data_IF_896597812107
#
_entry.id   IF_896597812107
#
_cell.length_a   1.000
_cell.length_b   1.000
_cell.length_c   1.000
_cell.angle_alpha   90.00
_cell.angle_beta   90.00
_cell.angle_gamma   90.00
#
_symmetry.space_group_name_H-M   'P 1'
#
loop_
_entity.id
_entity.type
_entity.pdbx_description
1 polymer ?
#
# COMPACT_ATOMS: atom_id res chain seq x y z
N UNK A 1 -0.28 5.26 18.51
CA UNK A 1 0.26 6.46 18.39
C UNK A 1 1.54 6.17 17.51
N UNK A 2 1.72 6.99 16.58
CA UNK A 2 3.04 6.67 16.02
C UNK A 2 4.23 8.39 15.97
N UNK A 3 5.46 7.83 16.46
CA UNK A 3 6.22 9.24 17.07
C UNK A 3 6.77 10.07 15.88
N UNK A 4 7.13 10.52 16.19
CA UNK A 4 7.74 11.81 15.18
C UNK A 4 8.81 11.35 14.46
N UNK A 5 9.65 11.19 13.49
CA UNK A 5 10.16 10.10 12.56
C UNK A 5 9.86 8.51 12.54
N UNK A 6 8.71 8.57 12.84
CA UNK A 6 8.21 6.94 12.84
C UNK A 6 8.05 6.20 11.59
N UNK A 7 8.78 5.24 11.25
CA UNK A 7 7.94 4.42 10.12
C UNK A 7 7.01 3.43 9.83
N UNK A 8 5.97 3.23 9.51
CA UNK A 8 5.14 2.39 9.35
C UNK A 8 5.04 1.49 7.49
N UNK A 9 5.26 0.07 8.26
CA UNK A 9 5.73 -1.07 7.29
C UNK A 9 4.01 -1.61 7.25
N UNK A 10 3.61 -1.95 5.61
CA UNK A 10 2.98 -2.82 5.32
C UNK A 10 2.60 -3.94 4.45
N UNK A 11 2.36 -5.16 4.73
CA UNK A 11 3.02 -6.17 4.04
C UNK A 11 1.89 -6.62 3.12
N UNK A 12 1.87 -7.20 1.78
CA UNK A 12 1.01 -7.64 1.06
C UNK A 12 0.13 -6.42 0.27
N UNK A 13 0.94 -5.22 0.12
CA UNK A 13 0.15 -4.46 -0.55
C UNK A 13 -0.26 -4.24 -1.85
N UNK A 14 0.23 -5.22 -2.81
CA UNK A 14 -0.21 -5.75 -4.31
C UNK A 14 -0.69 -6.78 -4.47
N UNK A 15 -1.02 -7.31 -3.35
CA UNK A 15 -1.97 -8.67 -3.12
C UNK A 15 -1.07 -9.76 -4.56
N UNK A 16 -0.46 -10.08 -4.34
CA UNK A 16 0.21 -10.72 -5.36
C UNK A 16 -0.09 -10.61 -6.76
N UNK A 17 0.54 -9.18 -7.17
CA UNK A 17 0.29 -7.90 -8.35
C UNK A 17 -1.39 -8.24 -8.83
N UNK A 18 -2.65 -8.53 -8.33
CA UNK A 18 -3.90 -8.26 -8.10
C UNK A 18 -4.33 -6.74 -8.53
N UNK A 19 -3.38 -6.20 -7.44
CA UNK A 19 -3.64 -4.62 -7.39
C UNK A 19 -3.25 -3.89 -8.70
N UNK A 20 -2.14 -4.57 -9.56
CA UNK A 20 -1.89 -4.12 -10.82
C UNK A 20 -2.86 -4.28 -11.95
N UNK A 21 -3.08 -5.43 -11.97
CA UNK A 21 -3.92 -5.91 -13.01
C UNK A 21 -5.16 -5.52 -13.06
N UNK A 22 -6.10 -5.27 -14.21
CA UNK A 22 -6.89 -4.21 -14.42
C UNK A 22 -8.38 -5.03 -14.58
N UNK A 23 -7.78 -6.98 -14.64
CA UNK A 23 -9.06 -7.68 -14.24
C UNK A 23 -8.72 -8.16 -13.11
N UNK A 24 -9.84 -8.62 -11.78
CA UNK A 24 -10.22 -9.26 -10.85
C UNK A 24 -11.17 -10.37 -10.65
N UNK A 25 -10.70 -11.47 -10.15
CA UNK A 25 -11.78 -12.30 -10.11
C UNK A 25 -12.89 -11.85 -8.70
N UNK A 26 -14.46 -12.06 -8.72
CA UNK A 26 -15.37 -11.51 -8.25
C UNK A 26 -14.66 -11.43 -6.55
N UNK A 27 -14.50 -12.58 -6.00
CA UNK A 27 -14.41 -12.84 -4.91
C UNK A 27 -12.95 -11.60 -4.08
N UNK A 28 -12.15 -10.75 -5.23
CA UNK A 28 -10.46 -10.32 -4.72
C UNK A 28 -11.06 -8.46 -4.91
N UNK A 29 -12.39 -8.57 -5.99
CA UNK A 29 -12.10 -7.00 -6.19
C UNK A 29 -12.60 -6.15 -4.91
N UNK A 30 -12.93 -6.31 -3.84
CA UNK A 30 -13.08 -5.36 -2.38
C UNK A 30 -12.01 -5.46 -2.05
N UNK A 31 -11.25 -6.51 -1.86
CA UNK A 31 -9.57 -6.05 -1.62
C UNK A 31 -8.58 -5.36 -2.36
N UNK A 32 -8.79 -5.63 -3.36
CA UNK A 32 -7.99 -5.12 -4.40
C UNK A 32 -8.70 -3.18 -4.41
N UNK A 33 -9.94 -3.19 -4.56
CA UNK A 33 -9.98 -1.85 -4.42
C UNK A 33 -9.91 -1.36 -3.73
N UNK A 34 -9.63 -1.85 -2.00
CA UNK A 34 -9.38 -1.01 -0.98
C UNK A 34 -7.86 -1.16 -0.59
N UNK A 35 -6.94 -1.94 -1.47
CA UNK A 35 -5.58 -1.74 -1.32
C UNK A 35 -5.44 -0.24 -2.37
N UNK A 36 -6.02 -0.15 -3.20
CA UNK A 36 -5.38 0.83 -4.00
C UNK A 36 -5.96 2.23 -3.73
N UNK A 37 -7.03 1.73 -2.32
CA UNK A 37 -7.31 3.09 -2.00
C UNK A 37 -6.30 3.50 -1.00
N UNK A 38 -6.21 2.24 -0.14
CA UNK A 38 -5.13 2.57 0.88
C UNK A 38 -3.58 3.22 0.21
N UNK A 39 -3.35 2.55 -0.63
CA UNK A 39 -1.94 3.00 -1.20
C UNK A 39 -1.76 4.38 -2.06
N UNK A 40 -2.98 4.71 -2.94
CA UNK A 40 -3.24 5.95 -2.83
C UNK A 40 -3.43 6.97 -1.99
N UNK A 41 -3.77 6.68 -0.94
CA UNK A 41 -3.57 7.53 0.37
C UNK A 41 -2.22 7.66 1.22
N UNK A 42 -1.42 6.78 1.21
CA UNK A 42 -0.38 6.76 2.12
C UNK A 42 0.21 7.71 1.37
N UNK A 43 0.76 7.40 -0.62
CA UNK A 43 1.40 8.03 -1.36
C UNK A 43 0.72 9.59 -1.71
N UNK A 44 -0.29 10.11 -1.22
CA UNK A 44 -0.57 11.37 -1.12
C UNK A 44 -0.98 11.68 0.27
N UNK A 45 -0.57 11.09 1.27
CA UNK A 45 -0.72 12.00 2.22
C UNK A 45 0.58 12.84 2.63
N UNK A 46 0.34 14.06 3.18
CA UNK A 46 1.20 15.33 3.07
C UNK A 46 1.79 14.61 4.72
N UNK A 47 3.22 15.06 4.31
CA UNK A 47 3.82 14.53 5.71
C UNK A 47 4.41 13.28 5.88
N UNK A 48 4.07 12.47 5.01
CA UNK A 48 4.82 11.07 4.83
C UNK A 48 4.96 11.02 3.35
N UNK A 49 6.16 10.18 3.49
CA UNK A 49 6.86 9.82 2.64
C UNK A 49 6.94 8.07 2.58
N UNK A 50 6.12 7.93 1.29
CA UNK A 50 6.18 6.45 0.67
C UNK A 50 6.83 5.89 -0.13
N UNK A 51 7.40 5.24 -0.09
CA UNK A 51 7.97 4.01 -0.56
C UNK A 51 7.28 2.47 -0.56
N UNK A 52 7.14 1.85 -2.36
CA UNK A 52 6.65 0.78 -2.58
C UNK A 52 7.68 -0.23 -2.93
N UNK A 53 8.25 -1.53 -2.32
CA UNK A 53 8.99 -2.30 -2.91
C UNK A 53 7.91 -3.19 -3.68
N UNK A 54 8.13 -3.69 -4.71
CA UNK A 54 7.43 -5.00 -5.31
C UNK A 54 8.77 -6.12 -5.19
N UNK A 55 8.82 -6.64 -3.75
CA UNK A 55 9.36 -7.83 -3.40
C UNK A 55 8.40 -8.55 -2.68
N UNK A 56 8.23 -9.55 -2.91
CA UNK A 56 7.05 -10.66 -2.82
C UNK A 56 5.90 -10.45 -2.96
N UNK A 57 4.84 -10.24 -2.33
CA UNK A 57 3.78 -9.56 -2.59
C UNK A 57 2.94 -8.27 -2.25
N UNK A 58 4.63 -7.16 -2.40
CA UNK A 58 4.95 -5.90 -2.11
C UNK A 58 4.58 -6.06 -0.72
N UNK A 59 5.61 -4.92 -0.42
CA UNK A 59 5.88 -4.06 0.84
C UNK A 59 5.53 -2.54 0.58
N UNK A 60 5.20 -1.90 1.26
CA UNK A 60 4.71 -0.60 2.02
C UNK A 60 5.95 -0.04 2.74
N UNK A 61 6.77 1.01 2.81
CA UNK A 61 7.51 1.35 3.96
C UNK A 61 7.20 3.00 3.70
N UNK A 62 6.47 4.05 4.55
CA UNK A 62 6.05 4.86 5.28
C UNK A 62 6.70 5.58 6.03
N UNK A 63 7.24 6.69 6.30
CA UNK A 63 8.03 7.50 6.79
C UNK A 63 7.56 8.85 6.93
N UNK A 64 6.71 8.91 8.43
CA UNK A 64 6.84 9.95 8.75
C UNK A 64 7.78 11.41 8.87
N UNK A 65 7.23 12.86 8.10
CA UNK A 65 8.05 13.64 8.17
C UNK A 65 7.82 14.68 9.05
#
# INVERSE_FOLDING_TARGET
MINKNGIIIADNVLYKGYVLSDYNKHKQRTAVRNLREYIYKITNTPNIQTEILEVGDGLAISKMI
#
